data_IF_000038077395
#
_entry.id   IF_000038077395
#
_cell.length_a   1.000
_cell.length_b   1.000
_cell.length_c   1.000
_cell.angle_alpha   90.00
_cell.angle_beta   90.00
_cell.angle_gamma   90.00
#
_symmetry.space_group_name_H-M   'P 1'
#
loop_
_entity.id
_entity.type
_entity.pdbx_description
1 polymer ?
#
# COMPACT_ATOMS: atom_id res chain seq x y z
N UNK A 1 -33.83 26.94 -0.13
CA UNK A 1 -33.43 28.71 -0.79
C UNK A 1 -33.92 29.32 -1.60
N UNK A 2 -34.12 30.46 -1.43
CA UNK A 2 -35.11 31.20 -1.85
C UNK A 2 -34.76 32.03 -2.86
N UNK A 3 -35.52 31.81 -4.07
CA UNK A 3 -34.82 32.05 -5.76
C UNK A 3 -35.95 33.05 -5.98
N UNK A 4 -35.62 34.08 -5.29
CA UNK A 4 -36.75 35.18 -5.53
C UNK A 4 -36.16 36.05 -6.27
N UNK A 5 -34.45 36.09 -6.68
CA UNK A 5 -34.23 37.31 -7.42
C UNK A 5 -33.48 36.73 -8.80
N UNK A 6 -33.16 35.29 -9.38
CA UNK A 6 -32.60 34.74 -10.16
C UNK A 6 -32.98 35.15 -11.56
N UNK A 7 -34.23 36.13 -11.67
CA UNK A 7 -34.03 36.40 -13.48
C UNK A 7 -34.56 38.15 -13.15
N UNK A 8 -33.41 38.28 -13.71
CA UNK A 8 -33.19 39.68 -14.27
C UNK A 8 -34.21 39.97 -15.68
N UNK A 9 -35.77 41.09 -15.47
CA UNK A 9 -36.44 41.62 -16.05
C UNK A 9 -35.98 42.75 -16.93
N UNK A 10 -35.78 43.11 -18.31
CA UNK A 10 -34.80 43.87 -18.80
C UNK A 10 -36.54 44.02 -19.59
N UNK A 11 -36.72 45.80 -20.19
CA UNK A 11 -38.05 46.22 -21.15
C UNK A 11 -37.38 46.54 -22.34
N UNK A 12 -37.82 45.68 -23.13
CA UNK A 12 -36.92 45.79 -24.93
C UNK A 12 -37.95 45.96 -25.96
N UNK A 13 -38.27 47.44 -26.00
CA UNK A 13 -39.02 48.40 -26.89
C UNK A 13 -40.70 47.77 -26.63
N UNK A 14 -41.27 48.22 -27.62
CA UNK A 14 -43.31 47.60 -27.65
C UNK A 14 -42.76 46.76 -28.88
N UNK A 15 -43.81 45.63 -28.72
CA UNK A 15 -43.84 44.63 -29.09
C UNK A 15 -45.73 45.39 -30.12
N UNK A 16 -46.03 45.40 -31.32
CA UNK A 16 -47.24 45.77 -31.58
C UNK A 16 -47.73 47.30 -30.86
N UNK A 17 -47.19 48.08 -31.02
CA UNK A 17 -47.44 49.38 -30.50
C UNK A 17 -47.93 49.44 -28.82
N UNK A 18 -48.27 48.38 -28.47
CA UNK A 18 -49.14 48.39 -27.80
C UNK A 18 -48.47 47.67 -26.58
N UNK A 19 -47.94 46.81 -26.22
CA UNK A 19 -47.29 45.72 -25.52
C UNK A 19 -46.15 46.57 -25.23
N UNK A 20 -45.55 46.36 -24.18
CA UNK A 20 -44.26 46.32 -23.39
C UNK A 20 -43.48 44.96 -24.01
N UNK A 21 -42.62 44.34 -24.80
CA UNK A 21 -41.59 43.32 -24.90
C UNK A 21 -40.87 43.17 -23.47
N UNK A 22 -40.80 41.98 -23.08
CA UNK A 22 -40.02 41.81 -21.50
C UNK A 22 -39.19 41.06 -22.55
N UNK A 23 -37.41 41.10 -21.95
CA UNK A 23 -36.85 39.96 -21.98
C UNK A 23 -36.30 39.60 -20.59
N UNK A 24 -35.48 38.24 -19.86
CA UNK A 24 -35.75 37.84 -19.12
C UNK A 24 -34.21 37.35 -19.56
N UNK A 25 -33.05 37.55 -18.34
CA UNK A 25 -31.75 37.51 -18.48
C UNK A 25 -31.65 36.55 -17.21
N UNK A 26 -31.21 35.35 -17.50
CA UNK A 26 -30.94 34.35 -16.73
C UNK A 26 -29.13 34.46 -16.15
N UNK A 27 -28.91 35.29 -15.12
CA UNK A 27 -27.42 35.21 -14.40
C UNK A 27 -26.47 33.96 -15.02
N UNK A 28 -25.26 34.16 -15.35
CA UNK A 28 -24.61 33.24 -15.62
C UNK A 28 -23.26 33.29 -14.28
N UNK A 29 -22.71 32.03 -13.73
CA UNK A 29 -21.97 31.94 -12.82
C UNK A 29 -20.56 30.98 -13.59
N UNK A 30 -19.26 31.32 -13.30
CA UNK A 30 -18.19 30.70 -13.89
C UNK A 30 -18.24 29.46 -12.76
N UNK A 31 -17.68 28.23 -13.42
CA UNK A 31 -17.69 27.23 -12.55
C UNK A 31 -16.35 26.65 -12.70
N UNK A 32 -15.99 25.95 -11.68
CA UNK A 32 -14.65 25.42 -11.69
C UNK A 32 -15.21 23.93 -10.88
N UNK A 33 -14.10 23.33 -11.89
CA UNK A 33 -14.26 21.90 -11.38
C UNK A 33 -12.62 21.10 -10.79
N UNK A 34 -13.35 20.24 -9.66
CA UNK A 34 -12.01 19.77 -8.75
C UNK A 34 -11.94 18.34 -9.76
N UNK A 35 -10.85 17.98 -9.74
CA UNK A 35 -10.73 16.26 -10.28
C UNK A 35 -9.67 15.72 -9.52
N UNK A 36 -10.59 14.87 -9.44
CA UNK A 36 -9.72 13.63 -7.92
C UNK A 36 -8.79 12.76 -9.09
N UNK A 37 -8.36 12.95 -10.47
CA UNK A 37 -7.75 11.99 -11.30
C UNK A 37 -6.86 13.18 -12.33
N UNK A 38 -5.42 12.69 -12.63
CA UNK A 38 -5.24 13.53 -13.84
C UNK A 38 -6.37 12.96 -15.46
N UNK A 39 -6.53 13.60 -16.66
CA UNK A 39 -7.06 13.02 -17.92
C UNK A 39 -7.67 14.30 -18.80
N UNK A 40 -8.34 13.12 -19.85
CA UNK A 40 -9.36 14.55 -20.23
C UNK A 40 -10.57 13.97 -20.35
N UNK A 41 -11.36 14.95 -19.56
CA UNK A 41 -12.60 15.09 -19.90
C UNK A 41 -13.72 15.43 -20.87
N UNK A 42 -14.02 14.56 -22.02
CA UNK A 42 -15.25 15.02 -22.81
C UNK A 42 -16.55 15.15 -21.63
N UNK A 43 -17.34 16.11 -21.70
CA UNK A 43 -18.89 16.64 -21.47
C UNK A 43 -19.94 17.03 -22.64
N UNK A 44 -21.28 17.18 -22.81
CA UNK A 44 -22.15 17.42 -23.36
C UNK A 44 -22.97 18.61 -22.36
N UNK A 45 -23.13 19.61 -22.94
CA UNK A 45 -23.76 21.00 -23.17
C UNK A 45 -24.52 21.92 -23.90
N UNK A 46 -25.88 21.63 -23.85
CA UNK A 46 -26.76 22.39 -24.94
C UNK A 46 -26.86 21.76 -26.33
N UNK A 47 -26.58 20.23 -26.15
CA UNK A 47 -25.94 19.69 -27.54
C UNK A 47 -24.52 20.12 -27.95
N UNK A 48 -23.53 20.33 -27.27
CA UNK A 48 -22.09 20.62 -27.65
C UNK A 48 -21.64 20.03 -27.15
N UNK A 49 -20.35 19.27 -27.78
CA UNK A 49 -19.30 18.20 -26.83
C UNK A 49 -18.40 19.26 -26.57
N UNK A 50 -17.84 19.48 -25.18
CA UNK A 50 -16.96 19.89 -24.23
C UNK A 50 -15.43 19.26 -24.33
N UNK A 51 -14.37 19.87 -24.14
CA UNK A 51 -13.25 19.00 -24.01
C UNK A 51 -12.04 19.95 -22.72
N UNK A 52 -11.78 18.93 -21.65
CA UNK A 52 -11.00 19.75 -21.15
C UNK A 52 -10.05 18.91 -20.55
N UNK A 53 -8.37 19.25 -20.59
CA UNK A 53 -7.82 18.67 -19.86
C UNK A 53 -7.45 18.90 -18.38
N UNK A 54 -7.43 17.84 -17.13
CA UNK A 54 -7.67 17.95 -16.02
C UNK A 54 -6.39 17.11 -15.21
N UNK A 55 -5.57 17.90 -14.27
CA UNK A 55 -4.97 17.28 -13.17
C UNK A 55 -5.33 17.00 -11.84
N UNK A 56 -4.73 15.83 -11.36
CA UNK A 56 -5.14 15.21 -10.25
C UNK A 56 -5.01 16.38 -9.33
N UNK A 57 -6.28 16.69 -8.04
CA UNK A 57 -6.22 17.88 -7.39
C UNK A 57 -6.11 19.46 -7.67
N UNK A 58 -6.30 19.46 -9.06
CA UNK A 58 -6.11 21.16 -10.02
C UNK A 58 -7.16 21.36 -9.62
N UNK A 59 -7.74 22.43 -9.86
CA UNK A 59 -9.19 23.62 -10.09
C UNK A 59 -8.95 24.16 -11.86
N UNK A 60 -10.12 23.43 -12.52
CA UNK A 60 -10.27 23.86 -13.84
C UNK A 60 -11.87 24.07 -13.79
N UNK A 61 -11.08 25.41 -14.66
CA UNK A 61 -12.31 26.01 -15.22
C UNK A 61 -13.39 25.09 -16.09
N UNK A 62 -14.59 25.07 -15.96
CA UNK A 62 -15.87 23.93 -16.33
C UNK A 62 -15.97 25.14 -18.16
N UNK A 63 -15.91 26.14 -17.31
CA UNK A 63 -16.98 27.84 -18.08
C UNK A 63 -18.29 28.48 -17.85
N UNK A 64 -18.87 28.81 -18.18
CA UNK A 64 -20.06 29.54 -17.69
C UNK A 64 -20.88 29.07 -17.96
N UNK A 65 -22.27 28.97 -17.00
CA UNK A 65 -23.25 28.38 -16.67
C UNK A 65 -24.79 29.11 -16.30
N UNK A 66 -25.57 28.99 -17.41
CA UNK A 66 -26.92 29.31 -16.65
C UNK A 66 -26.90 29.65 -14.58
N UNK A 67 -27.87 30.00 -14.06
CA UNK A 67 -28.03 29.78 -12.71
C UNK A 67 -29.06 28.53 -12.86
N UNK A 68 -28.60 27.08 -12.07
CA UNK A 68 -29.01 26.26 -12.23
C UNK A 68 -28.59 24.49 -11.59
N UNK A 69 -28.90 23.86 -11.53
CA UNK A 69 -28.76 22.49 -11.10
C UNK A 69 -28.27 21.78 -12.38
N UNK A 70 -27.07 21.00 -12.51
CA UNK A 70 -26.88 20.16 -13.76
C UNK A 70 -26.17 18.90 -13.56
N UNK A 71 -26.66 18.28 -14.16
CA UNK A 71 -25.99 16.69 -14.42
C UNK A 71 -25.37 16.27 -16.17
N UNK A 72 -24.37 16.82 -16.07
CA UNK A 72 -23.45 16.56 -17.47
C UNK A 72 -23.22 15.17 -18.02
N UNK A 73 -23.53 14.48 -18.32
CA UNK A 73 -22.89 13.14 -18.98
C UNK A 73 -21.59 13.73 -19.59
N UNK A 74 -20.79 12.90 -19.02
CA UNK A 74 -19.26 12.89 -19.33
C UNK A 74 -18.62 11.36 -19.68
N UNK A 75 -17.37 11.71 -20.08
CA UNK A 75 -16.52 10.55 -19.79
C UNK A 75 -15.11 11.27 -19.49
N UNK A 76 -14.58 10.23 -19.16
CA UNK A 76 -12.93 11.00 -19.06
C UNK A 76 -11.80 9.68 -19.08
N UNK A 77 -10.92 9.71 -20.38
CA UNK A 77 -9.49 9.22 -20.35
C UNK A 77 -8.48 9.39 -19.46
N UNK A 78 -8.24 8.46 -18.92
CA UNK A 78 -7.33 7.90 -17.78
C UNK A 78 -6.60 6.97 -18.33
N UNK A 79 -5.60 6.74 -18.59
CA UNK A 79 -4.28 6.21 -18.82
C UNK A 79 -4.42 5.41 -19.88
N UNK A 80 -5.35 6.00 -21.05
CA UNK A 80 -5.69 5.24 -22.27
C UNK A 80 -6.71 4.59 -22.06
N UNK A 81 -7.33 4.59 -20.63
CA UNK A 81 -9.13 3.93 -21.05
C UNK A 81 -10.19 4.62 -20.88
N UNK A 82 -10.97 4.97 -21.13
CA UNK A 82 -12.21 5.82 -21.04
C UNK A 82 -12.90 5.26 -20.28
N UNK A 83 -13.61 5.88 -19.38
CA UNK A 83 -14.58 6.00 -18.06
C UNK A 83 -15.54 6.67 -18.47
N UNK A 84 -17.14 6.43 -18.33
CA UNK A 84 -18.32 6.95 -18.35
C UNK A 84 -18.67 7.17 -17.34
N UNK A 85 -19.40 8.62 -16.76
CA UNK A 85 -19.39 9.03 -15.66
C UNK A 85 -20.66 10.39 -16.06
N UNK A 86 -20.83 11.21 -15.18
CA UNK A 86 -20.92 12.53 -15.21
C UNK A 86 -20.62 13.71 -14.53
N UNK A 87 -20.34 14.85 -14.94
CA UNK A 87 -20.19 16.38 -13.90
C UNK A 87 -21.45 16.83 -13.31
N UNK A 88 -21.59 16.97 -12.00
CA UNK A 88 -22.86 17.46 -10.99
C UNK A 88 -22.23 19.32 -10.75
N UNK A 89 -23.05 19.82 -11.04
CA UNK A 89 -22.95 21.39 -10.65
C UNK A 89 -24.11 21.41 -10.09
N UNK A 90 -23.88 21.93 -8.36
CA UNK A 90 -25.06 22.17 -7.65
C UNK A 90 -24.82 23.70 -7.36
N UNK A 91 -25.68 24.97 -7.71
CA UNK A 91 -25.55 26.37 -7.11
C UNK A 91 -26.50 26.81 -6.29
N UNK A 92 -27.62 25.72 -5.77
CA UNK A 92 -27.89 26.01 -4.45
C UNK A 92 -27.02 26.82 -3.46
N UNK A 93 -25.95 26.18 -3.46
CA UNK A 93 -24.64 26.55 -2.43
C UNK A 93 -24.24 28.14 -3.18
N UNK A 94 -23.82 28.43 -1.67
CA UNK A 94 -22.50 29.85 -2.35
C UNK A 94 -20.94 29.36 -3.05
N UNK A 95 -20.82 28.08 -3.16
CA UNK A 95 -19.94 27.63 -3.97
C UNK A 95 -19.87 27.30 -5.85
N UNK A 96 -19.27 27.79 -6.35
CA UNK A 96 -19.18 27.29 -8.18
C UNK A 96 -18.64 26.29 -8.35
N UNK A 97 -18.79 24.95 -7.38
CA UNK A 97 -17.82 23.85 -7.99
C UNK A 97 -18.66 22.99 -8.66
N UNK A 98 -18.32 21.93 -9.16
CA UNK A 98 -18.70 20.93 -9.86
C UNK A 98 -17.91 19.77 -9.59
N UNK A 99 -18.64 18.60 -9.33
CA UNK A 99 -18.18 17.09 -8.81
C UNK A 99 -18.22 16.40 -9.86
N UNK A 100 -17.00 15.90 -10.09
CA UNK A 100 -17.18 14.46 -11.04
C UNK A 100 -17.54 13.39 -10.65
N UNK A 101 -17.75 12.49 -11.18
CA UNK A 101 -18.24 11.24 -10.61
C UNK A 101 -18.11 9.63 -11.97
N UNK A 102 -16.97 9.78 -12.14
CA UNK A 102 -16.44 8.61 -12.81
C UNK A 102 -16.42 6.74 -12.44
N UNK A 103 -17.74 5.77 -13.02
CA UNK A 103 -17.35 4.83 -12.52
C UNK A 103 -16.09 4.28 -12.97
N UNK A 104 -15.55 3.79 -11.71
CA UNK A 104 -14.06 2.91 -12.01
C UNK A 104 -13.99 1.65 -11.12
N UNK A 105 -13.12 1.21 -11.07
CA UNK A 105 -12.71 -0.15 -9.96
C UNK A 105 -10.80 -0.03 -9.76
N UNK A 106 -11.01 0.50 -8.27
CA UNK A 106 -9.57 1.05 -7.79
C UNK A 106 -9.28 -0.18 -6.34
N UNK A 107 -8.31 -0.33 -6.36
CA UNK A 107 -8.21 -1.32 -5.36
C UNK A 107 -6.67 -1.12 -4.48
N UNK A 108 -6.54 -1.63 -3.46
CA UNK A 108 -5.42 -1.96 -2.35
C UNK A 108 -5.32 -3.16 -2.33
N UNK A 109 -3.80 -2.99 -2.19
CA UNK A 109 -2.92 -4.85 -2.53
C UNK A 109 -2.55 -5.05 -0.83
N UNK A 110 -3.06 -6.23 -0.08
CA UNK A 110 -2.39 -6.57 1.26
C UNK A 110 -1.87 -8.19 1.41
N UNK A 111 -0.54 -8.46 1.37
CA UNK A 111 0.24 -9.58 1.26
C UNK A 111 0.72 -9.94 2.88
N UNK A 112 -0.13 -11.27 2.81
CA UNK A 112 0.10 -11.68 4.04
C UNK A 112 1.42 -13.20 3.60
N UNK A 113 2.52 -13.34 4.80
CA UNK A 113 2.64 -14.93 4.49
C UNK A 113 4.22 -14.37 3.82
N UNK A 114 4.71 -13.86 3.52
CA UNK A 114 5.89 -13.17 2.41
C UNK A 114 7.05 -12.77 3.25
N UNK A 115 6.95 -12.60 3.94
CA UNK A 115 8.15 -11.80 5.36
C UNK A 115 9.02 -11.92 5.02
N UNK A 116 9.77 -13.49 4.42
CA UNK A 116 11.30 -13.37 3.84
C UNK A 116 11.86 -13.50 2.92
N UNK A 117 10.40 -12.97 2.15
CA UNK A 117 10.59 -13.12 0.60
C UNK A 117 11.01 -11.85 -0.09
N UNK A 118 12.03 -12.30 -0.87
CA UNK A 118 12.64 -10.47 -1.58
C UNK A 118 11.97 -10.05 -2.89
N UNK A 119 12.10 -9.27 -2.81
CA UNK A 119 11.58 -8.25 -4.33
C UNK A 119 10.06 -8.61 -4.33
N UNK A 120 9.56 -8.69 -3.38
CA UNK A 120 8.03 -9.06 -3.43
C UNK A 120 7.35 -7.98 -4.62
N UNK A 121 6.54 -9.00 -5.36
CA UNK A 121 5.46 -7.76 -6.61
C UNK A 121 4.30 -8.11 -6.81
N UNK A 122 3.70 -7.09 -6.78
CA UNK A 122 2.24 -7.24 -7.60
C UNK A 122 2.07 -7.51 -8.57
N UNK A 123 0.81 -8.24 -8.73
CA UNK A 123 0.34 -8.42 -10.61
C UNK A 123 -1.04 -8.19 -10.44
N UNK A 124 -1.62 -7.93 -11.33
CA UNK A 124 -2.71 -7.61 -11.72
C UNK A 124 -3.13 -8.60 -13.23
N UNK A 125 -3.72 -8.89 -13.61
CA UNK A 125 -4.17 -10.30 -15.12
C UNK A 125 -3.07 -10.55 -15.70
N UNK A 126 -2.07 -10.38 -14.93
CA UNK A 126 -0.53 -11.10 -15.15
C UNK A 126 0.72 -9.84 -15.60
N UNK A 127 0.18 -8.66 -15.34
CA UNK A 127 1.06 -7.83 -15.55
C UNK A 127 1.86 -7.22 -13.96
N UNK A 128 2.78 -6.85 -13.77
CA UNK A 128 3.04 -6.34 -12.60
C UNK A 128 2.85 -4.75 -12.25
N UNK A 129 1.94 -4.56 -11.78
CA UNK A 129 1.75 -3.29 -11.16
C UNK A 129 2.11 -2.29 -10.14
N UNK A 130 3.02 -3.15 -8.84
CA UNK A 130 3.70 -2.57 -8.03
C UNK A 130 4.58 -3.60 -7.13
N UNK A 131 4.98 -2.54 -6.29
CA UNK A 131 5.73 -3.54 -4.87
C UNK A 131 4.85 -4.08 -4.06
N UNK A 132 5.14 -4.98 -3.59
CA UNK A 132 4.28 -6.16 -2.56
C UNK A 132 3.63 -5.51 -0.99
N UNK A 133 4.53 -4.57 -1.02
CA UNK A 133 4.75 -3.72 0.79
C UNK A 133 4.45 -1.80 0.36
N UNK A 134 3.80 -2.05 -1.01
CA UNK A 134 3.43 -0.50 -1.15
C UNK A 134 1.75 -0.42 -0.70
N UNK A 135 1.97 0.60 -0.45
CA UNK A 135 0.02 1.33 0.71
C UNK A 135 -0.43 2.06 -1.17
N UNK A 136 0.13 1.58 -1.84
CA UNK A 136 -0.77 2.14 -3.17
C UNK A 136 -2.17 1.57 -3.83
N UNK A 137 -2.64 2.74 -4.07
CA UNK A 137 -4.18 2.12 -4.63
C UNK A 137 -3.62 2.06 -5.69
N UNK A 138 -4.19 1.11 -6.46
CA UNK A 138 -4.16 0.28 -7.97
C UNK A 138 -5.49 1.03 -9.09
N UNK A 139 -5.44 1.10 -10.00
CA UNK A 139 -5.87 1.47 -10.80
C UNK A 139 -6.01 2.56 -11.80
N UNK A 140 -6.98 3.03 -12.20
CA UNK A 140 -8.43 2.86 -12.47
C UNK A 140 -8.51 1.76 -13.30
N UNK A 141 -9.39 0.98 -13.14
CA UNK A 141 -10.00 -0.46 -14.21
C UNK A 141 -11.41 -0.10 -14.56
N UNK A 142 -11.72 -0.94 -15.85
CA UNK A 142 -13.31 -0.58 -16.11
C UNK A 142 -14.15 -1.40 -14.70
N UNK A 143 -15.34 -0.89 -14.71
CA UNK A 143 -16.19 -1.44 -13.19
C UNK A 143 -16.86 -3.32 -13.68
N UNK A 144 -16.54 -3.27 -14.92
CA UNK A 144 -16.91 -4.46 -15.60
C UNK A 144 -15.30 -5.59 -15.96
N UNK A 145 -14.75 -5.32 -16.20
CA UNK A 145 -13.15 -5.78 -16.25
C UNK A 145 -13.31 -6.78 -14.87
N UNK A 146 -12.67 -7.72 -15.16
CA UNK A 146 -11.98 -8.88 -14.32
C UNK A 146 -10.88 -8.58 -13.82
N UNK A 147 -10.34 -7.99 -12.58
CA UNK A 147 -8.80 -7.96 -12.44
C UNK A 147 -8.85 -9.45 -11.12
N UNK A 148 -8.04 -9.83 -11.65
CA UNK A 148 -7.33 -11.15 -10.83
C UNK A 148 -5.82 -10.45 -9.88
N UNK A 149 -5.85 -10.45 -8.99
CA UNK A 149 -4.18 -10.36 -8.36
C UNK A 149 -3.54 -10.80 -7.92
N UNK A 150 -2.59 -11.36 -7.94
CA UNK A 150 -1.39 -12.23 -7.00
C UNK A 150 -0.27 -11.74 -7.08
N UNK A 151 0.50 -12.03 -6.02
CA UNK A 151 1.85 -11.39 -5.43
C UNK A 151 2.92 -12.59 -5.93
N UNK A 152 4.14 -12.05 -6.19
CA UNK A 152 5.23 -12.71 -6.45
C UNK A 152 6.62 -12.59 -5.97
N UNK A 153 7.18 -13.52 -4.94
CA UNK A 153 8.17 -12.53 -4.18
C UNK A 153 9.38 -13.92 -4.68
N UNK A 154 10.44 -13.92 -4.41
CA UNK A 154 11.67 -14.71 -4.33
C UNK A 154 12.67 -14.81 -2.72
N UNK A 155 13.37 -16.10 -2.62
CA UNK A 155 14.12 -16.72 -2.04
C UNK A 155 15.15 -17.73 -2.66
N UNK A 156 15.93 -17.35 -2.19
CA UNK A 156 17.27 -17.85 -2.48
C UNK A 156 17.23 -18.23 -4.09
N UNK A 157 16.94 -17.73 -5.24
CA UNK A 157 16.72 -17.60 -6.52
C UNK A 157 15.49 -19.09 -6.74
N UNK A 158 14.66 -18.97 -6.25
CA UNK A 158 13.16 -19.57 -5.85
C UNK A 158 11.97 -18.76 -6.11
N UNK A 159 11.02 -18.16 -6.88
CA UNK A 159 10.18 -17.75 -6.98
C UNK A 159 8.66 -18.64 -6.51
N UNK A 160 8.68 -17.83 -5.45
CA UNK A 160 7.27 -17.98 -5.10
C UNK A 160 5.42 -17.04 -5.17
N UNK A 161 4.59 -17.81 -5.47
CA UNK A 161 3.53 -17.33 -5.77
C UNK A 161 2.05 -17.41 -4.54
N UNK A 162 2.07 -16.55 -4.44
CA UNK A 162 0.88 -16.48 -3.64
C UNK A 162 -0.40 -16.79 -4.36
N UNK A 163 -1.51 -17.06 -3.77
CA UNK A 163 -3.04 -17.29 -3.88
C UNK A 163 -3.47 -16.04 -5.35
N UNK A 164 -4.10 -16.44 -5.94
CA UNK A 164 -4.65 -15.27 -6.87
C UNK A 164 -6.37 -14.92 -6.40
N UNK A 165 -6.43 -13.81 -6.18
CA UNK A 165 -7.92 -13.21 -5.89
C UNK A 165 -8.58 -12.40 -6.49
N UNK A 166 -9.95 -12.92 -7.58
CA UNK A 166 -10.54 -11.62 -7.73
C UNK A 166 -10.91 -10.45 -7.42
N UNK A 167 -10.87 -9.30 -7.75
CA UNK A 167 -10.56 -7.91 -7.32
C UNK A 167 -12.45 -7.62 -6.66
N UNK A 168 -13.16 -8.51 -7.33
CA UNK A 168 -14.84 -8.53 -7.47
C UNK A 168 -15.46 -9.38 -6.34
N UNK A 169 -14.43 -10.04 -5.84
CA UNK A 169 -15.14 -10.96 -4.41
C UNK A 169 -14.60 -10.64 -3.22
N UNK A 170 -13.83 -9.68 -3.12
CA UNK A 170 -13.75 -8.68 -2.34
C UNK A 170 -14.12 -7.51 -1.58
N UNK A 171 -13.93 -7.25 -0.43
CA UNK A 171 -14.99 -6.27 0.38
C UNK A 171 -14.77 -5.01 -0.35
N UNK A 172 -15.72 -4.12 -0.76
CA UNK A 172 -15.63 -2.64 -1.37
C UNK A 172 -15.83 -1.92 0.47
N UNK A 173 -14.30 -1.30 0.32
CA UNK A 173 -14.45 0.39 1.58
C UNK A 173 -15.27 1.43 1.20
N UNK A 174 -15.15 2.01 2.15
CA UNK A 174 -16.34 3.16 1.73
C UNK A 174 -14.96 4.26 1.03
N UNK A 175 -15.77 5.22 -0.16
CA UNK A 175 -14.79 5.77 -1.31
C UNK A 175 -14.65 4.86 -2.41
N UNK A 176 -15.01 4.16 -2.59
CA UNK A 176 -15.40 3.32 -3.96
C UNK A 176 -13.56 2.09 -4.39
N UNK A 177 -13.17 2.40 -3.13
CA UNK A 177 -12.01 1.04 -3.22
C UNK A 177 -12.00 0.26 -2.58
N UNK A 178 -11.62 -0.85 -3.13
CA UNK A 178 -11.60 -2.41 -2.57
C UNK A 178 -9.92 -2.98 -1.85
N UNK A 179 -10.10 -3.67 -0.50
CA UNK A 179 -9.16 -4.39 -0.45
C UNK A 179 -9.26 -5.28 -0.75
N UNK A 180 -7.85 -6.13 -1.58
CA UNK A 180 -7.61 -7.30 -1.90
C UNK A 180 -6.48 -7.86 -0.81
N UNK A 181 -6.45 -8.88 -0.08
CA UNK A 181 -5.38 -9.85 0.62
C UNK A 181 -4.81 -10.74 0.01
N UNK A 182 -3.69 -11.13 -0.56
CA UNK A 182 -3.24 -12.05 -1.21
C UNK A 182 -1.95 -12.45 -0.16
N UNK A 183 -2.40 -14.09 -0.40
CA UNK A 183 -1.91 -15.16 0.88
C UNK A 183 -0.25 -16.16 0.14
N UNK A 184 0.93 -15.62 0.73
CA UNK A 184 1.84 -17.00 0.12
C UNK A 184 1.45 -18.17 1.22
N UNK A 185 1.69 -19.33 0.65
CA UNK A 185 2.01 -20.80 1.74
C UNK A 185 3.10 -20.20 2.32
N UNK A 186 3.05 -20.07 3.33
CA UNK A 186 3.98 -19.88 4.44
C UNK A 186 4.59 -21.61 4.43
N UNK A 187 4.05 -22.32 4.65
CA UNK A 187 4.10 -23.54 4.84
C UNK A 187 5.60 -24.18 3.66
N UNK A 188 4.72 -23.88 2.44
CA UNK A 188 5.77 -24.08 1.27
C UNK A 188 7.27 -23.62 1.32
N UNK A 189 7.20 -21.89 1.89
CA UNK A 189 8.12 -21.28 2.14
C UNK A 189 8.97 -21.78 3.06
N UNK A 190 8.57 -21.92 3.93
CA UNK A 190 9.16 -22.29 5.49
C UNK A 190 10.31 -23.93 5.07
N UNK A 191 9.54 -24.90 4.56
CA UNK A 191 9.76 -26.48 4.04
C UNK A 191 11.40 -25.88 2.71
N UNK A 192 11.15 -24.84 2.32
CA UNK A 192 11.93 -24.40 1.18
C UNK A 192 13.18 -23.72 2.18
N UNK A 193 13.10 -23.07 2.49
CA UNK A 193 13.94 -22.62 3.90
C UNK A 193 14.94 -23.55 4.49
N UNK A 194 14.25 -24.46 5.55
CA UNK A 194 14.65 -25.56 5.95
C UNK A 194 15.20 -26.58 4.96
N UNK A 195 15.11 -26.63 3.92
CA UNK A 195 15.90 -27.61 2.84
C UNK A 195 16.98 -26.73 2.50
N UNK A 196 17.06 -25.02 2.45
CA UNK A 196 18.13 -24.49 1.82
C UNK A 196 19.45 -24.46 3.38
N UNK A 197 18.74 -24.05 4.58
CA UNK A 197 19.93 -24.57 5.44
C UNK A 197 19.97 -26.18 5.49
N UNK A 198 19.48 -26.94 5.55
CA UNK A 198 20.08 -28.40 5.56
C UNK A 198 21.19 -28.83 4.53
N UNK A 199 21.06 -27.95 2.84
CA UNK A 199 21.58 -28.19 1.93
C UNK A 199 23.18 -27.67 2.35
N UNK A 200 23.44 -26.55 3.21
CA UNK A 200 24.17 -25.64 3.57
C UNK A 200 24.90 -26.14 4.40
N UNK A 201 24.15 -26.92 5.21
CA UNK A 201 24.83 -27.63 6.23
C UNK A 201 25.31 -28.98 5.96
N UNK A 202 24.88 -29.51 5.29
CA UNK A 202 25.34 -31.32 4.64
C UNK A 202 26.68 -30.85 3.82
N UNK A 203 26.73 -29.52 2.65
CA UNK A 203 27.76 -29.90 2.49
C UNK A 203 29.27 -29.38 2.98
N UNK A 204 29.24 -29.27 4.55
CA UNK A 204 30.13 -29.17 5.50
C UNK A 204 30.62 -30.70 6.15
N UNK A 205 30.09 -31.91 5.45
CA UNK A 205 30.31 -33.01 5.97
C UNK A 205 31.50 -33.99 4.80
N UNK A 206 31.93 -33.36 4.28
CA UNK A 206 33.05 -34.56 3.45
C UNK A 206 34.35 -33.83 3.46
N UNK A 207 35.38 -33.55 4.91
CA UNK A 207 36.71 -33.60 4.73
C UNK A 207 36.84 -33.81 6.57
N UNK A 208 37.11 -34.85 6.87
CA UNK A 208 37.53 -34.71 8.26
C UNK A 208 39.09 -34.12 8.36
N UNK A 209 39.18 -33.06 8.95
CA UNK A 209 40.49 -32.75 9.59
C UNK A 209 40.45 -31.82 10.74
N UNK A 210 40.34 -31.96 12.22
CA UNK A 210 40.76 -31.13 13.38
C UNK A 210 41.83 -29.82 12.74
N UNK A 211 41.04 -28.67 12.77
CA UNK A 211 41.74 -27.23 13.47
C UNK A 211 40.71 -26.28 13.44
N UNK A 212 41.03 -25.59 14.61
CA UNK A 212 40.22 -25.11 15.11
C UNK A 212 40.62 -23.32 14.81
N UNK A 213 39.77 -23.58 13.09
CA UNK A 213 39.81 -21.78 12.94
C UNK A 213 38.34 -21.04 13.76
N UNK A 214 38.52 -20.40 14.30
CA UNK A 214 37.77 -19.33 14.85
C UNK A 214 37.11 -18.80 13.56
N UNK A 215 35.51 -18.90 13.25
CA UNK A 215 34.74 -18.18 12.33
C UNK A 215 34.22 -17.13 12.77
N UNK A 216 33.98 -16.09 12.34
CA UNK A 216 33.67 -15.15 12.45
C UNK A 216 32.39 -15.48 12.82
N UNK A 217 31.55 -14.87 13.92
CA UNK A 217 30.53 -14.60 14.86
C UNK A 217 29.79 -13.86 13.79
N UNK A 218 28.46 -14.55 13.15
CA UNK A 218 27.39 -13.68 12.94
C UNK A 218 26.09 -13.73 13.46
N UNK A 219 24.97 -13.16 13.12
CA UNK A 219 24.01 -13.12 13.69
C UNK A 219 23.39 -14.46 13.84
N UNK A 220 23.07 -15.37 12.96
CA UNK A 220 22.55 -16.38 12.51
C UNK A 220 23.43 -17.92 13.32
N UNK A 221 24.31 -17.41 13.85
CA UNK A 221 25.22 -18.40 14.75
C UNK A 221 25.21 -18.05 16.33
N UNK A 222 25.47 -16.87 16.59
CA UNK A 222 25.42 -16.31 17.77
C UNK A 222 25.24 -17.36 18.75
N UNK A 223 23.92 -17.74 18.79
CA UNK A 223 22.73 -18.69 19.63
C UNK A 223 23.66 -19.70 19.57
N UNK A 224 23.98 -20.46 18.72
CA UNK A 224 24.22 -21.29 18.68
C UNK A 224 26.28 -21.72 19.42
N UNK A 225 26.52 -20.67 19.48
CA UNK A 225 27.73 -20.10 20.38
C UNK A 225 27.00 -20.25 21.53
N UNK A 226 26.48 -19.63 22.30
CA UNK A 226 26.04 -19.73 23.59
C UNK A 226 25.59 -21.34 24.04
N UNK A 227 24.50 -21.86 23.14
CA UNK A 227 24.39 -23.00 23.56
C UNK A 227 25.33 -24.16 23.97
N UNK A 228 26.46 -24.08 23.04
CA UNK A 228 27.38 -24.61 22.73
C UNK A 228 28.45 -24.30 24.26
N UNK A 229 28.74 -22.96 24.64
CA UNK A 229 28.93 -22.92 26.22
C UNK A 229 27.96 -23.21 27.48
N UNK A 230 26.70 -23.05 27.20
CA UNK A 230 25.71 -23.69 28.19
C UNK A 230 25.82 -24.76 27.85
N UNK A 231 26.04 -25.91 26.74
CA UNK A 231 26.12 -27.44 26.81
C UNK A 231 25.03 -27.60 26.81
N UNK A 232 23.41 -26.87 26.25
CA UNK A 232 22.31 -27.44 26.16
C UNK A 232 21.65 -25.69 25.20
N UNK A 233 21.04 -26.64 24.72
CA UNK A 233 19.42 -25.50 24.03
C UNK A 233 19.04 -24.38 25.07
N UNK A 234 18.63 -23.08 24.31
CA UNK A 234 18.16 -22.26 25.29
C UNK A 234 17.28 -22.34 25.69
N UNK A 235 16.57 -22.38 27.12
CA UNK A 235 15.52 -22.45 27.93
C UNK A 235 14.14 -21.56 27.54
N UNK A 236 13.19 -22.12 26.28
CA UNK A 236 12.54 -21.17 25.26
C UNK A 236 11.40 -21.20 26.58
N UNK A 237 11.37 -22.27 27.83
CA UNK A 237 9.87 -22.51 28.01
C UNK A 237 9.88 -21.58 29.64
N UNK A 238 11.33 -21.33 29.95
CA UNK A 238 11.10 -20.59 31.04
C UNK A 238 11.23 -18.72 30.87
N UNK A 239 12.30 -18.91 29.96
CA UNK A 239 12.60 -17.77 29.49
C UNK A 239 12.27 -17.10 27.95
N UNK A 240 11.90 -15.72 27.96
CA UNK A 240 12.14 -14.95 26.32
C UNK A 240 13.07 -14.44 26.05
N UNK A 241 13.63 -14.82 25.14
CA UNK A 241 15.31 -14.61 24.49
C UNK A 241 14.99 -13.20 23.51
N UNK A 242 15.36 -12.06 23.60
CA UNK A 242 15.56 -10.89 22.72
C UNK A 242 16.46 -11.27 21.36
N UNK A 243 16.10 -10.80 20.71
CA UNK A 243 17.35 -10.77 19.22
C UNK A 243 18.49 -10.57 18.94
N UNK A 244 19.54 -11.17 18.81
CA UNK A 244 20.56 -10.92 18.97
C UNK A 244 21.28 -9.90 18.06
N UNK A 245 21.69 -8.36 19.10
CA UNK A 245 22.01 -6.84 18.53
C UNK A 245 23.73 -7.04 18.06
N UNK A 246 23.95 -5.91 17.12
CA UNK A 246 26.01 -5.83 17.56
C UNK A 246 25.59 -4.63 18.51
N UNK A 247 26.89 -5.28 19.66
CA UNK A 247 27.68 -4.14 20.68
C UNK A 247 28.34 -3.11 19.96
N UNK A 248 28.73 -2.37 20.91
CA UNK A 248 29.43 -0.93 20.17
C UNK A 248 30.84 -1.36 20.27
N UNK A 249 31.39 -2.56 21.11
CA UNK A 249 32.91 -3.01 21.31
C UNK A 249 32.86 -4.29 20.27
N UNK A 250 32.06 -4.29 19.46
CA UNK A 250 32.46 -5.22 18.45
C UNK A 250 31.98 -7.09 18.89
N UNK A 251 30.85 -7.04 19.61
CA UNK A 251 30.63 -8.44 20.41
C UNK A 251 29.04 -8.39 19.33
N UNK A 252 28.41 -9.45 19.52
CA UNK A 252 26.69 -9.77 19.55
C UNK A 252 26.78 -9.91 21.01
N UNK A 253 25.43 -9.21 21.17
CA UNK A 253 24.39 -9.20 22.85
C UNK A 253 22.98 -9.27 22.49
N UNK A 254 22.63 -10.55 23.66
CA UNK A 254 21.24 -10.55 23.61
C UNK A 254 21.04 -10.47 25.03
N UNK A 255 19.52 -10.13 25.10
CA UNK A 255 19.03 -10.55 26.87
C UNK A 255 18.03 -11.37 27.10
N UNK A 256 18.17 -11.83 27.94
CA UNK A 256 16.88 -12.87 28.24
C UNK A 256 15.69 -12.26 29.41
N UNK A 257 14.32 -12.41 29.15
CA UNK A 257 13.34 -11.73 30.43
C UNK A 257 12.97 -13.14 30.44
N UNK A 258 12.37 -13.24 32.23
CA UNK A 258 11.93 -14.25 33.04
C UNK A 258 9.99 -14.40 32.35
N UNK A 259 9.19 -14.94 32.78
CA UNK A 259 8.03 -15.20 32.61
C UNK A 259 6.89 -13.60 33.30
N UNK A 260 8.04 -13.13 33.86
CA UNK A 260 7.37 -11.91 34.54
C UNK A 260 7.63 -10.51 33.30
N UNK A 261 8.58 -10.68 32.48
CA UNK A 261 8.73 -9.58 31.51
C UNK A 261 10.11 -8.64 32.15
N UNK A 262 10.69 -9.25 33.53
CA UNK A 262 11.95 -8.62 33.65
C UNK A 262 13.08 -9.66 33.34
N UNK A 263 14.31 -8.54 32.95
CA UNK A 263 15.09 -8.72 32.88
C UNK A 263 16.06 -9.95 33.73
N UNK A 264 16.23 -11.16 32.93
CA UNK A 264 16.77 -12.27 33.90
C UNK A 264 18.65 -12.59 33.77
N UNK A 265 18.84 -12.01 32.33
CA UNK A 265 20.39 -11.65 32.54
C UNK A 265 20.79 -11.65 30.54
N UNK A 266 21.67 -11.41 30.37
CA UNK A 266 22.45 -11.38 29.14
C UNK A 266 23.47 -12.03 28.47
N UNK A 267 23.99 -12.34 27.35
CA UNK A 267 25.14 -12.82 26.85
C UNK A 267 25.50 -11.56 25.95
N UNK A 268 26.99 -11.80 25.76
CA UNK A 268 27.67 -11.44 24.56
C UNK A 268 28.50 -12.34 24.02
N UNK A 269 28.79 -12.21 22.71
CA UNK A 269 29.42 -13.03 22.06
C UNK A 269 30.57 -12.27 21.16
N UNK A 270 31.79 -12.63 21.17
CA UNK A 270 33.03 -11.77 20.66
C UNK A 270 32.70 -12.26 19.11
N UNK A 271 32.93 -11.33 18.40
CA UNK A 271 32.87 -11.66 16.47
C UNK A 271 34.30 -12.06 16.01
N UNK A 272 35.26 -12.27 16.60
CA UNK A 272 36.62 -12.84 16.11
C UNK A 272 36.49 -14.02 16.53
N UNK A 273 36.49 -14.30 17.42
CA UNK A 273 36.65 -15.83 18.41
C UNK A 273 35.37 -16.94 18.89
N UNK A 274 34.23 -15.81 19.04
CA UNK A 274 33.10 -16.63 19.71
C UNK A 274 33.24 -16.64 21.27
N UNK A 275 34.16 -15.99 21.65
CA UNK A 275 33.81 -16.42 23.15
C UNK A 275 32.79 -15.63 23.50
N UNK A 276 31.76 -16.23 24.84
CA UNK A 276 30.84 -16.29 25.36
C UNK A 276 30.95 -15.35 26.98
N UNK A 277 30.24 -14.36 26.67
CA UNK A 277 30.26 -13.51 28.38
C UNK A 277 28.97 -13.52 29.23
N UNK A 278 28.53 -14.46 30.02
CA UNK A 278 26.95 -14.30 30.63
C UNK A 278 26.74 -13.10 31.49
N UNK A 279 26.14 -12.53 31.62
CA UNK A 279 25.94 -11.95 32.72
C UNK A 279 24.19 -11.51 33.53
N UNK A 280 24.09 -11.66 34.95
CA UNK A 280 23.03 -11.75 35.60
C UNK A 280 22.12 -10.49 35.23
N UNK A 281 21.28 -10.23 36.04
CA UNK A 281 19.90 -9.34 36.03
C UNK A 281 20.26 -7.92 36.11
N UNK A 282 21.39 -7.66 36.73
CA UNK A 282 21.96 -6.46 37.57
C UNK A 282 23.72 -6.21 36.43
N UNK A 283 23.72 -6.85 35.59
CA UNK A 283 24.66 -6.81 34.27
C UNK A 283 25.88 -7.06 34.96
N UNK A 284 26.15 -8.05 35.92
CA UNK A 284 27.73 -8.57 36.94
C UNK A 284 28.16 -10.10 36.11
N UNK A 285 28.98 -10.07 35.58
CA UNK A 285 29.38 -11.24 34.61
C UNK A 285 29.40 -12.21 36.11
N UNK A 286 28.70 -13.51 35.21
CA UNK A 286 28.51 -14.67 36.38
C UNK A 286 28.86 -15.72 35.48
N UNK A 287 29.78 -15.98 34.10
CA UNK A 287 30.52 -16.97 34.08
C UNK A 287 30.56 -16.72 32.05
N UNK A 288 31.81 -17.09 31.56
CA UNK A 288 32.25 -17.05 30.06
C UNK A 288 33.15 -18.09 29.68
N UNK A 289 33.19 -18.43 28.18
CA UNK A 289 33.78 -19.45 27.92
C UNK A 289 33.81 -19.45 26.74
N UNK A 290 33.85 -20.60 26.08
CA UNK A 290 33.61 -21.07 24.82
C UNK A 290 32.44 -22.34 24.41
#
# INVERSE_FOLDING_TARGET
>A
ANYNNILNRSKDGKKYVFFDNYQFNVPQKTITLVSSDSGEITYEFNGDKHHISVEEDDDKELGTFPIGDYNLKASKDMEGKNFKGAITIDMSESDSIAYESFKQKRFNVDTEGGYILDNVKIYANGKEIGDGFSSETYGPYDPDEEVIVHAEGSYEGKTFKSNSVNVASASEKDGGVTDVTVKFDEEAIDQYVDKKLDEKYDDSDDESDNDSSSGEVTRENVIDKVESYEGHTLDTDTYTYKEPEKTGDGKWGFSFLDKDGDLAGSYTVDIDDGYVTEYDEDGEEVGSGY
#
